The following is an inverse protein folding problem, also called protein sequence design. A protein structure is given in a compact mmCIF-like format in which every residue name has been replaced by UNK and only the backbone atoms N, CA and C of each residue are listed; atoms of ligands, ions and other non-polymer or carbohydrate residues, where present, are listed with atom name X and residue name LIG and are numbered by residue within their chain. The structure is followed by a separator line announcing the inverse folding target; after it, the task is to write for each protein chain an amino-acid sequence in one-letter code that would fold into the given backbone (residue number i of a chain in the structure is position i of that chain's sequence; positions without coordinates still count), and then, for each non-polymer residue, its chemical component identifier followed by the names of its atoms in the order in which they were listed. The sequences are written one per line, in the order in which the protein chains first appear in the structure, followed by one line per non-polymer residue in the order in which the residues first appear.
data_IF_286831763402
#
_entry.id   IF_286831763402
#
_cell.length_a   1.000
_cell.length_b   1.000
_cell.length_c   1.000
_cell.angle_alpha   90.00
_cell.angle_beta   90.00
_cell.angle_gamma   90.00
#
_symmetry.space_group_name_H-M   'P 1'
#
loop_
_entity.id
_entity.type
_entity.pdbx_description
1 polymer ?
#
# COMPACT_ATOMS: atom_id res chain seq x y z
N UNK A 1 -6.21 -37.92 -25.66
CA UNK A 1 -6.88 -37.24 -27.29
C UNK A 1 -7.54 -35.99 -25.93
N UNK A 2 -6.86 -34.97 -25.91
CA UNK A 2 -7.46 -33.89 -25.39
C UNK A 2 -8.57 -33.01 -25.92
N UNK A 3 -9.65 -33.24 -25.46
CA UNK A 3 -10.83 -32.43 -26.08
C UNK A 3 -10.54 -31.48 -25.63
N UNK A 4 -10.61 -30.47 -26.77
CA UNK A 4 -11.02 -29.08 -26.92
C UNK A 4 -11.59 -28.29 -25.72
N UNK A 5 -11.10 -27.79 -24.77
CA UNK A 5 -11.63 -27.02 -23.49
C UNK A 5 -12.82 -25.78 -24.56
N UNK A 6 -14.32 -26.56 -24.54
CA UNK A 6 -15.03 -25.14 -24.91
C UNK A 6 -15.92 -24.34 -23.91
N UNK A 7 -15.78 -23.10 -24.20
CA UNK A 7 -16.51 -22.06 -23.20
C UNK A 7 -18.20 -22.96 -22.66
N UNK A 8 -18.02 -22.42 -21.42
CA UNK A 8 -19.62 -22.63 -20.64
C UNK A 8 -20.58 -22.05 -21.44
N UNK A 9 -20.62 -21.51 -22.51
CA UNK A 9 -21.74 -21.11 -23.10
C UNK A 9 -21.94 -21.78 -24.36
N UNK A 10 -21.02 -22.87 -24.37
CA UNK A 10 -21.14 -23.79 -25.98
C UNK A 10 -21.60 -24.84 -24.95
N UNK A 11 -23.02 -25.42 -25.04
CA UNK A 11 -23.47 -26.53 -24.57
C UNK A 11 -23.09 -28.08 -25.15
N UNK A 12 -21.62 -27.96 -24.82
CA UNK A 12 -20.54 -29.54 -24.90
C UNK A 12 -20.33 -29.87 -23.49
N UNK A 13 -20.20 -31.23 -23.87
CA UNK A 13 -19.48 -31.76 -22.90
C UNK A 13 -20.63 -31.50 -21.41
N UNK A 14 -19.75 -31.37 -20.00
CA UNK A 14 -20.70 -31.60 -18.70
C UNK A 14 -20.82 -29.83 -18.75
N UNK A 15 -21.30 -29.01 -19.97
CA UNK A 15 -22.05 -27.41 -19.58
C UNK A 15 -22.64 -27.23 -18.68
N UNK A 16 -23.62 -28.46 -17.73
CA UNK A 16 -24.63 -27.88 -16.63
C UNK A 16 -23.26 -27.54 -15.18
N UNK A 17 -22.86 -28.68 -15.51
CA UNK A 17 -22.12 -28.74 -14.42
C UNK A 17 -21.11 -27.64 -13.96
N UNK A 18 -20.23 -26.63 -15.32
CA UNK A 18 -20.01 -25.96 -15.43
C UNK A 18 -20.51 -24.32 -15.16
N UNK A 19 -21.46 -24.35 -15.76
CA UNK A 19 -22.33 -23.47 -15.32
C UNK A 19 -22.88 -23.08 -13.88
N UNK A 20 -23.11 -24.19 -13.51
CA UNK A 20 -23.96 -24.67 -11.80
C UNK A 20 -22.12 -24.04 -11.11
N UNK A 21 -21.09 -24.00 -10.97
CA UNK A 21 -19.67 -23.84 -10.20
C UNK A 21 -19.53 -22.45 -10.88
N UNK A 22 -20.25 -21.83 -12.19
CA UNK A 22 -19.62 -20.57 -12.23
C UNK A 22 -20.93 -19.63 -11.51
N UNK A 23 -22.50 -20.18 -11.50
CA UNK A 23 -22.93 -19.71 -10.87
C UNK A 23 -22.95 -19.42 -9.27
N UNK A 24 -22.59 -20.51 -8.36
CA UNK A 24 -22.09 -20.80 -7.36
C UNK A 24 -21.42 -19.49 -6.71
N UNK A 25 -19.88 -19.95 -7.77
CA UNK A 25 -18.66 -18.82 -7.57
C UNK A 25 -18.91 -17.03 -7.45
N UNK A 26 -19.95 -16.82 -8.02
CA UNK A 26 -20.67 -15.72 -8.43
C UNK A 26 -21.46 -15.32 -7.13
N UNK A 27 -22.79 -16.11 -7.13
CA UNK A 27 -23.02 -16.08 -5.69
C UNK A 27 -22.36 -15.70 -4.42
N UNK A 28 -21.11 -16.38 -4.24
CA UNK A 28 -20.37 -16.20 -3.05
C UNK A 28 -19.74 -14.93 -3.33
N UNK A 29 -19.38 -14.71 -4.51
CA UNK A 29 -18.34 -13.43 -4.78
C UNK A 29 -19.39 -12.01 -4.58
N UNK A 30 -20.80 -12.30 -4.86
CA UNK A 30 -21.61 -11.19 -4.60
C UNK A 30 -22.13 -11.12 -3.03
N UNK A 31 -22.35 -11.86 -2.27
CA UNK A 31 -22.53 -12.37 -0.77
C UNK A 31 -21.06 -11.12 -0.27
N UNK A 32 -20.06 -11.98 -0.47
CA UNK A 32 -18.60 -11.77 -0.05
C UNK A 32 -18.56 -9.85 -0.12
N UNK A 33 -18.79 -9.43 -1.39
CA UNK A 33 -18.84 -8.25 -2.04
C UNK A 33 -20.31 -7.06 -0.59
N UNK A 34 -20.83 -7.50 -0.68
CA UNK A 34 -22.12 -6.84 0.16
C UNK A 34 -21.76 -7.00 1.80
N UNK A 35 -20.83 -8.12 1.96
CA UNK A 35 -20.56 -8.12 3.83
C UNK A 35 -19.30 -7.12 3.71
N UNK A 36 -18.43 -6.52 2.70
CA UNK A 36 -17.21 -6.04 2.60
C UNK A 36 -16.36 -6.66 3.02
N UNK A 37 -16.50 -8.28 2.55
CA UNK A 37 -15.40 -9.17 2.95
C UNK A 37 -14.62 -9.47 1.83
N UNK A 38 -14.39 -8.00 0.39
CA UNK A 38 -13.38 -8.83 -0.71
C UNK A 38 -12.11 -8.07 -0.17
N UNK A 39 -11.21 -8.80 -0.60
CA UNK A 39 -9.73 -7.92 -0.19
C UNK A 39 -9.76 -6.83 -1.09
N UNK A 40 -10.10 -6.66 -2.00
CA UNK A 40 -10.24 -5.24 -2.55
C UNK A 40 -10.81 -4.23 -1.93
N UNK A 41 -11.94 -4.42 -0.97
CA UNK A 41 -12.52 -3.66 -0.16
C UNK A 41 -11.80 -3.19 0.52
N UNK A 42 -11.07 -4.38 1.34
CA UNK A 42 -10.84 -3.81 2.68
C UNK A 42 -8.93 -3.08 2.34
N UNK A 43 -8.15 -3.76 0.90
CA UNK A 43 -7.40 -2.69 0.26
C UNK A 43 -7.54 -1.27 0.14
N UNK A 44 -8.74 -0.91 -0.19
CA UNK A 44 -9.15 0.16 -0.72
C UNK A 44 -9.35 0.72 0.62
N UNK A 45 -10.15 0.48 1.43
CA UNK A 45 -9.85 1.39 2.90
C UNK A 45 -8.88 1.45 3.70
N UNK A 46 -7.97 0.53 3.22
CA UNK A 46 -6.58 0.85 4.12
C UNK A 46 -6.19 1.79 2.86
N UNK A 47 -6.38 1.88 1.88
CA UNK A 47 -5.71 2.82 0.94
C UNK A 47 -6.14 4.50 1.11
N UNK A 48 -7.66 4.36 1.48
CA UNK A 48 -8.35 5.78 2.00
C UNK A 48 -7.53 6.15 3.34
N UNK A 49 -7.75 5.31 4.06
CA UNK A 49 -7.16 5.56 5.77
C UNK A 49 -5.80 6.55 5.67
N UNK A 50 -4.66 5.54 4.98
CA UNK A 50 -3.65 6.27 4.71
C UNK A 50 -3.41 7.78 4.11
N UNK A 51 -4.26 7.82 3.12
CA UNK A 51 -4.75 9.02 2.51
C UNK A 51 -5.24 10.12 2.76
N UNK A 52 -6.87 9.86 3.61
CA UNK A 52 -7.48 10.42 4.01
C UNK A 52 -6.87 11.27 5.66
N UNK A 53 -6.18 10.21 6.03
CA UNK A 53 -5.30 10.80 7.16
C UNK A 53 -4.50 11.95 6.55
N UNK A 54 -4.09 11.81 5.27
CA UNK A 54 -3.85 12.66 4.48
C UNK A 54 -4.93 14.45 4.53
N UNK A 55 -5.40 14.44 3.99
CA UNK A 55 -6.53 15.39 3.80
C UNK A 55 -7.36 15.64 5.69
N UNK A 56 -7.29 14.92 6.53
CA UNK A 56 -7.49 15.13 8.48
C UNK A 56 -5.81 16.11 8.68
N UNK A 57 -5.18 15.35 8.42
CA UNK A 57 -3.62 15.95 8.60
C UNK A 57 -3.32 17.29 7.65
N UNK A 58 -3.72 17.44 6.71
CA UNK A 58 -3.62 18.79 6.13
C UNK A 58 -4.80 19.48 6.79
N UNK A 59 -5.85 19.65 7.43
CA UNK A 59 -6.19 20.34 7.85
C UNK A 59 -5.99 20.23 9.39
N UNK A 60 -5.14 19.34 10.03
CA UNK A 60 -4.80 19.74 11.25
C UNK A 60 -3.15 19.92 11.37
N UNK A 61 -2.27 21.03 10.55
CA UNK A 61 -1.20 21.33 10.38
C UNK A 61 -0.40 19.95 10.49
N UNK A 62 -0.21 19.22 9.78
CA UNK A 62 0.78 18.28 10.00
C UNK A 62 1.16 18.43 8.53
N UNK A 63 1.13 19.61 7.69
CA UNK A 63 2.24 19.56 6.35
C UNK A 63 3.51 19.38 7.27
N UNK A 64 4.39 18.52 6.89
CA UNK A 64 5.35 18.41 7.68
C UNK A 64 6.43 19.61 7.89
N UNK A 65 6.83 19.95 8.86
CA UNK A 65 7.34 21.77 8.65
C UNK A 65 8.59 21.43 8.96
N UNK A 66 8.99 22.07 7.75
CA UNK A 66 10.24 22.75 7.87
C UNK A 66 10.69 23.43 8.94
N UNK A 67 11.82 22.96 9.78
CA UNK A 67 12.32 23.64 10.66
C UNK A 67 12.87 24.90 10.44
N UNK A 68 12.23 25.74 11.45
CA UNK A 68 13.00 27.64 10.88
C UNK A 68 14.17 27.23 11.58
N UNK A 69 14.64 26.83 12.05
CA UNK A 69 15.93 26.85 12.81
C UNK A 69 17.17 25.76 11.86
N UNK A 70 16.51 24.78 11.38
CA UNK A 70 17.37 23.63 10.67
C UNK A 70 17.11 22.80 11.66
N UNK A 71 16.69 22.61 13.09
CA UNK A 71 17.16 21.26 14.23
C UNK A 71 15.64 20.57 14.21
N UNK A 72 16.06 19.44 14.81
CA UNK A 72 14.83 18.82 15.01
C UNK A 72 14.53 18.82 16.46
N UNK A 73 13.45 18.85 16.77
CA UNK A 73 12.47 19.11 18.00
C UNK A 73 11.84 17.31 18.22
N UNK A 74 11.64 17.15 19.69
CA UNK A 74 11.12 15.78 19.79
C UNK A 74 9.39 16.53 19.90
N UNK A 75 8.69 15.35 19.90
CA UNK A 75 7.24 15.42 19.47
C UNK A 75 6.74 15.81 18.24
N UNK A 76 7.85 16.33 17.38
CA UNK A 76 7.42 16.88 16.29
C UNK A 76 7.40 15.65 14.71
N UNK A 77 6.53 15.81 13.89
CA UNK A 77 6.58 15.00 12.59
C UNK A 77 7.56 15.12 12.21
N UNK A 78 8.43 14.04 11.32
CA UNK A 78 9.82 14.33 10.58
C UNK A 78 9.48 13.26 9.69
N UNK A 79 10.22 13.21 8.55
CA UNK A 79 9.86 12.31 7.41
C UNK A 79 11.69 11.89 7.31
N UNK A 80 12.17 10.79 6.71
CA UNK A 80 13.37 10.13 6.75
C UNK A 80 13.14 10.01 5.32
N UNK A 81 14.17 10.85 4.55
CA UNK A 81 14.70 10.78 3.25
C UNK A 81 15.43 10.68 2.56
N UNK A 82 15.84 9.23 2.27
CA UNK A 82 17.49 9.47 1.46
C UNK A 82 17.43 10.11 0.30
N UNK A 83 18.55 10.68 -0.01
CA UNK A 83 18.55 11.87 -1.42
C UNK A 83 18.69 11.32 -2.45
N UNK A 84 18.43 11.44 -3.65
CA UNK A 84 19.03 11.09 -5.05
C UNK A 84 20.45 11.40 -5.08
N UNK A 85 21.20 9.98 -5.66
CA UNK A 85 22.56 10.08 -6.08
C UNK A 85 22.95 10.97 -6.94
N UNK A 86 24.07 11.75 -6.07
CA UNK A 86 24.41 12.88 -7.01
C UNK A 86 24.95 12.73 -8.81
N UNK A 87 24.40 13.64 -9.86
CA UNK A 87 24.70 12.75 -11.04
C UNK A 87 26.25 12.53 -11.15
N UNK A 88 27.10 13.81 -11.03
CA UNK A 88 28.46 14.15 -10.84
C UNK A 88 29.04 13.09 -10.59
N UNK A 89 28.69 11.96 -9.56
CA UNK A 89 28.94 10.59 -9.40
C UNK A 89 28.74 9.52 -9.92
N UNK A 90 27.39 10.01 -10.32
CA UNK A 90 27.12 8.64 -11.49
C UNK A 90 27.90 8.48 -12.66
N UNK A 91 28.14 10.06 -13.26
CA UNK A 91 28.61 10.07 -13.98
C UNK A 91 30.29 9.49 -14.19
N UNK A 92 31.12 9.58 -12.75
CA UNK A 92 32.22 9.01 -12.82
C UNK A 92 32.14 7.57 -12.47
N UNK A 93 31.26 6.90 -12.26
CA UNK A 93 31.27 5.54 -11.98
C UNK A 93 31.04 4.81 -10.54
N UNK A 94 31.18 6.38 -9.88
CA UNK A 94 31.35 6.06 -7.98
C UNK A 94 29.97 5.40 -7.41
N UNK A 95 28.62 5.67 -8.22
CA UNK A 95 27.36 5.09 -7.09
C UNK A 95 26.33 4.87 -8.64
N UNK A 96 26.01 3.87 -8.40
CA UNK A 96 24.84 3.82 -9.29
C UNK A 96 23.55 4.57 -9.15
N UNK A 97 22.65 5.02 -9.79
CA UNK A 97 21.38 5.73 -10.09
C UNK A 97 20.61 5.43 -9.23
N UNK A 98 20.03 6.23 -8.13
CA UNK A 98 19.06 6.14 -7.61
C UNK A 98 17.97 7.19 -6.90
N UNK A 99 16.52 6.73 -7.10
CA UNK A 99 15.26 7.38 -6.61
C UNK A 99 15.46 8.33 -5.42
N UNK A 100 15.29 9.53 -5.50
CA UNK A 100 14.91 9.47 -3.83
C UNK A 100 13.64 8.75 -3.23
N UNK A 101 14.17 8.37 -1.72
CA UNK A 101 13.05 7.47 -1.46
C UNK A 101 12.85 7.72 0.12
N UNK A 102 11.74 7.31 1.03
CA UNK A 102 11.23 7.52 1.91
C UNK A 102 11.56 7.08 2.57
N UNK A 103 11.72 6.91 3.96
CA UNK A 103 11.60 5.34 4.71
C UNK A 103 9.89 4.99 4.91
N UNK A 104 9.25 4.09 5.39
CA UNK A 104 7.79 3.70 5.64
C UNK A 104 7.97 2.56 6.41
N UNK A 105 6.32 2.52 7.21
CA UNK A 105 6.19 1.20 7.45
C UNK A 105 6.16 0.09 6.34
N UNK A 106 6.19 -1.23 6.57
CA UNK A 106 5.74 -1.74 5.49
C UNK A 106 4.46 -2.32 5.42
N UNK A 107 3.88 -2.39 3.66
CA UNK A 107 2.32 -2.36 3.58
C UNK A 107 1.89 -3.69 3.83
N UNK A 108 2.46 -4.93 3.79
CA UNK A 108 1.70 -5.98 3.59
C UNK A 108 1.73 -6.27 4.89
N UNK A 109 2.27 -5.83 6.18
CA UNK A 109 1.69 -6.19 7.22
C UNK A 109 0.84 -5.17 7.90
N UNK A 110 0.68 -3.88 7.59
CA UNK A 110 -0.37 -3.16 7.57
C UNK A 110 -2.04 -3.77 7.03
N UNK A 111 -1.54 -4.69 6.49
CA UNK A 111 -2.99 -4.97 5.28
C UNK A 111 -3.54 -6.14 6.16
N UNK A 112 -2.95 -6.78 7.39
CA UNK A 112 -3.10 -7.69 7.54
C UNK A 112 -4.63 -7.93 8.67
N UNK A 113 -5.22 -6.09 8.51
CA UNK A 113 -6.70 -6.12 8.66
C UNK A 113 -7.31 -6.34 10.79
N UNK A 114 -6.29 -6.20 11.35
CA UNK A 114 -6.53 -5.77 12.76
C UNK A 114 -6.09 -4.76 13.28
N UNK A 115 -6.23 -4.41 14.64
CA UNK A 115 -6.00 -3.31 15.06
C UNK A 115 -4.46 -3.41 15.46
N UNK A 116 -3.23 -2.64 14.64
CA UNK A 116 -2.08 -3.18 14.67
C UNK A 116 -1.42 -2.33 16.15
N UNK A 117 -0.92 -3.50 17.19
CA UNK A 117 -0.57 -3.56 18.13
C UNK A 117 0.79 -3.87 17.79
N UNK A 118 1.51 -2.28 17.33
CA UNK A 118 2.99 -2.13 17.46
C UNK A 118 3.53 -3.20 18.39
N UNK A 119 4.23 -4.42 18.05
CA UNK A 119 4.74 -5.02 18.54
C UNK A 119 6.40 -5.12 18.20
N UNK A 120 7.39 -5.26 18.58
CA UNK A 120 8.51 -5.34 18.78
C UNK A 120 9.21 -6.49 17.29
N UNK A 121 9.40 -5.92 16.18
CA UNK A 121 9.62 -6.32 14.98
C UNK A 121 8.89 -6.41 14.04
N UNK A 122 8.28 -4.88 13.46
CA UNK A 122 7.39 -4.59 12.31
C UNK A 122 8.64 -4.20 11.01
N UNK A 123 8.31 -4.94 10.12
CA UNK A 123 8.66 -3.99 9.15
C UNK A 123 8.80 -2.36 8.75
N UNK A 124 10.11 -2.09 8.33
CA UNK A 124 10.30 -1.02 7.56
C UNK A 124 10.40 -0.66 6.26
N UNK A 125 10.36 -0.24 5.21
CA UNK A 125 10.46 -0.64 3.79
C UNK A 125 10.84 1.01 3.57
N UNK A 126 12.15 1.03 2.59
CA UNK A 126 12.04 2.58 1.87
C UNK A 126 11.08 2.47 0.17
N UNK A 127 10.29 3.32 0.37
CA UNK A 127 9.49 3.76 -0.87
C UNK A 127 10.01 5.06 -1.78
N UNK A 128 9.64 4.90 -2.97
CA UNK A 128 9.41 6.23 -3.99
C UNK A 128 8.47 6.37 -3.45
N UNK A 129 8.00 7.51 -2.70
CA UNK A 129 6.75 8.61 -2.60
C UNK A 129 7.49 9.86 -2.58
N UNK A 130 6.46 10.36 -3.12
CA UNK A 130 6.63 11.69 -3.86
C UNK A 130 6.11 12.78 -2.72
N UNK A 131 4.77 12.27 -2.05
CA UNK A 131 4.12 13.09 -0.59
C UNK A 131 4.65 12.31 0.51
N UNK A 132 4.94 13.19 1.96
CA UNK A 132 4.63 12.46 3.16
C UNK A 132 3.31 11.82 3.31
N UNK A 133 2.98 10.73 3.80
CA UNK A 133 1.65 9.82 4.03
C UNK A 133 1.76 9.57 5.79
N UNK A 134 0.88 9.03 6.19
CA UNK A 134 1.05 8.73 7.94
C UNK A 134 2.04 7.95 7.90
N UNK A 135 1.92 6.69 6.96
CA UNK A 135 2.85 5.39 7.47
C UNK A 135 4.75 6.08 6.74
N UNK A 136 4.88 7.23 6.88
CA UNK A 136 5.99 7.78 6.63
C UNK A 136 6.68 8.97 7.27
N UNK A 137 5.61 8.93 8.20
CA UNK A 137 5.99 10.17 9.19
C UNK A 137 5.95 9.81 10.37
N UNK A 138 7.04 9.95 10.96
CA UNK A 138 7.82 9.38 12.49
C UNK A 138 7.76 10.74 13.63
N UNK A 139 7.75 10.18 15.27
CA UNK A 139 8.05 11.37 15.94
C UNK A 139 8.85 10.92 16.57
N UNK A 140 9.73 11.85 17.32
CA UNK A 140 11.33 11.42 18.07
C UNK A 140 10.66 12.05 19.47
N UNK A 141 10.39 11.13 19.99
CA UNK A 141 10.24 10.93 21.95
C UNK A 141 11.22 11.50 22.53
#
# INVERSE_FOLDING_TARGET
MSQGVYSSKTLVGPWQQQRQIEKDRLEDFLERCRKGQLAIQGMTELYQRFTETHAQIAKVKTAVKMSTDGCVRFCDSYVFLCPPSKPQYVELGWCNERPQTMLTADYEQCLAAGDVVVRDGNGVTASTCIQPVARSVFQIF
#
